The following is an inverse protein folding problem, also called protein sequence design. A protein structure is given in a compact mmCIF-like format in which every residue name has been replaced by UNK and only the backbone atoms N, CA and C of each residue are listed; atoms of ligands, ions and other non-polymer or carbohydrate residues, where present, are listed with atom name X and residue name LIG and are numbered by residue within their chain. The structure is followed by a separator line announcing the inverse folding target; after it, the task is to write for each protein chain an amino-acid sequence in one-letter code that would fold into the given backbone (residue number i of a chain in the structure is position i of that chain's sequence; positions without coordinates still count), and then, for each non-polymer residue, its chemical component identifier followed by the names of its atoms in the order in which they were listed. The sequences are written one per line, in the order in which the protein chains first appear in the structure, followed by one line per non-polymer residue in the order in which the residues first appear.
data_IF_133077362814
#
_entry.id   IF_133077362814
#
_cell.length_a   1.000
_cell.length_b   1.000
_cell.length_c   1.000
_cell.angle_alpha   90.00
_cell.angle_beta   90.00
_cell.angle_gamma   90.00
#
_symmetry.space_group_name_H-M   'P 1'
#
loop_
_entity.id
_entity.type
_entity.pdbx_description
1 polymer ?
#
# COMPACT_ATOMS: atom_id res chain seq x y z
N UNK A 1 -13.24 27.27 -19.94
CA UNK A 1 -12.43 25.75 -19.51
C UNK A 1 -12.91 25.46 -18.44
N UNK A 2 -13.39 24.18 -18.36
CA UNK A 2 -14.04 23.53 -16.86
C UNK A 2 -12.93 23.34 -15.74
N UNK A 3 -12.34 23.84 -14.94
CA UNK A 3 -11.55 23.63 -13.84
C UNK A 3 -11.80 22.08 -13.12
N UNK A 4 -10.62 21.60 -13.65
CA UNK A 4 -10.94 20.20 -12.64
C UNK A 4 -9.43 20.07 -11.62
N UNK A 5 -10.21 19.35 -10.46
CA UNK A 5 -9.40 19.56 -9.21
C UNK A 5 -8.78 18.31 -8.78
N UNK A 6 -7.25 18.53 -8.44
CA UNK A 6 -6.83 16.83 -8.12
C UNK A 6 -7.42 16.87 -6.81
N UNK A 7 -7.67 15.71 -6.52
CA UNK A 7 -8.78 15.31 -5.23
C UNK A 7 -7.67 13.75 -4.59
N UNK A 8 -6.62 13.24 -5.68
CA UNK A 8 -6.17 12.46 -5.51
C UNK A 8 -4.61 12.57 -6.01
N UNK A 9 -3.64 11.81 -5.44
CA UNK A 9 -2.19 12.28 -6.48
C UNK A 9 -1.38 10.98 -5.08
N UNK A 10 -0.94 10.10 -6.33
CA UNK A 10 -0.26 8.99 -5.64
C UNK A 10 1.15 9.60 -5.15
N UNK A 11 1.96 9.15 -3.37
CA UNK A 11 2.63 9.98 -3.32
C UNK A 11 3.84 9.04 -2.39
N UNK A 12 4.82 8.75 -2.10
CA UNK A 12 5.32 7.43 -1.50
C UNK A 12 4.72 7.09 -0.07
N UNK A 13 4.70 7.74 0.40
CA UNK A 13 3.67 7.30 1.46
C UNK A 13 1.80 7.58 1.43
N UNK A 14 1.60 7.52 0.32
CA UNK A 14 0.01 7.52 0.24
C UNK A 14 -0.33 6.22 1.03
N UNK A 15 -1.59 6.45 1.28
CA UNK A 15 -2.07 5.49 2.79
C UNK A 15 -1.54 5.05 3.73
N UNK A 16 -0.69 5.23 3.75
CA UNK A 16 0.32 5.47 5.35
C UNK A 16 1.27 3.54 4.80
N UNK A 17 1.22 3.49 3.67
CA UNK A 17 1.83 1.86 3.89
C UNK A 17 3.24 2.07 3.14
N UNK A 18 3.75 2.99 3.11
CA UNK A 18 5.65 3.13 3.66
C UNK A 18 5.88 3.26 4.63
N UNK A 19 5.22 4.31 5.63
CA UNK A 19 5.76 4.30 7.01
C UNK A 19 5.38 3.08 8.08
N UNK A 20 4.01 2.45 7.46
CA UNK A 20 3.66 1.30 8.62
C UNK A 20 4.96 -0.25 7.72
N UNK A 21 5.33 -0.46 6.48
CA UNK A 21 6.10 -0.97 5.86
C UNK A 21 7.45 -0.85 6.44
N UNK A 22 7.78 0.70 6.66
CA UNK A 22 9.27 0.62 7.31
C UNK A 22 9.49 0.69 8.77
N UNK A 23 8.29 0.92 9.52
CA UNK A 23 8.06 0.39 10.74
C UNK A 23 8.59 -1.20 11.25
N UNK A 24 7.72 -1.94 10.39
CA UNK A 24 7.67 -3.60 10.24
C UNK A 24 9.34 -3.89 10.48
N UNK A 25 9.69 -3.06 9.05
CA UNK A 25 11.30 -3.60 8.91
C UNK A 25 12.33 -3.01 10.04
N UNK A 26 11.84 -1.93 10.54
CA UNK A 26 12.51 -1.49 11.65
C UNK A 26 12.90 -2.37 12.48
N UNK A 27 11.67 -2.82 13.44
CA UNK A 27 11.29 -3.88 13.96
C UNK A 27 12.29 -5.56 13.85
N UNK A 28 11.76 -6.02 12.89
CA UNK A 28 12.74 -7.31 12.54
C UNK A 28 14.03 -6.94 12.82
N UNK A 29 14.45 -5.97 12.55
CA UNK A 29 16.04 -5.46 11.81
C UNK A 29 16.55 -5.40 13.55
N UNK A 30 15.69 -4.33 14.33
CA UNK A 30 16.54 -4.53 15.48
C UNK A 30 16.38 -5.46 16.50
N UNK A 31 15.29 -6.05 16.24
CA UNK A 31 15.41 -7.76 16.97
C UNK A 31 15.97 -8.27 16.85
N UNK A 32 16.77 -9.02 15.40
CA UNK A 32 17.48 -9.58 14.41
C UNK A 32 19.14 -8.75 15.13
N UNK A 33 19.48 -7.55 15.23
CA UNK A 33 20.90 -7.38 15.84
C UNK A 33 20.43 -7.63 17.06
N UNK A 34 19.59 -6.94 18.12
CA UNK A 34 19.87 -7.24 19.03
C UNK A 34 19.83 -8.97 19.53
N UNK A 35 19.24 -9.78 19.10
CA UNK A 35 19.12 -11.30 19.40
C UNK A 35 20.85 -11.44 19.33
N UNK A 36 21.59 -11.30 18.22
CA UNK A 36 22.78 -11.51 18.06
C UNK A 36 23.54 -10.80 18.97
N UNK A 37 23.18 -9.61 19.00
CA UNK A 37 24.59 -8.97 20.17
C UNK A 37 24.24 -9.57 21.74
N UNK A 38 23.26 -10.09 21.69
CA UNK A 38 23.12 -10.99 23.27
C UNK A 38 23.74 -12.36 23.48
N UNK A 39 23.48 -13.16 22.07
CA UNK A 39 24.11 -14.28 21.80
C UNK A 39 25.54 -13.94 21.90
N UNK A 40 26.69 -13.28 21.43
CA UNK A 40 28.05 -13.14 21.31
C UNK A 40 28.12 -12.14 22.71
N UNK A 41 27.59 -11.33 23.22
CA UNK A 41 27.63 -11.22 24.35
C UNK A 41 27.56 -12.21 25.64
N UNK A 42 26.77 -13.50 25.71
CA UNK A 42 26.63 -14.15 26.51
C UNK A 42 27.77 -15.50 26.26
N UNK A 43 28.22 -15.48 24.72
CA UNK A 43 29.60 -16.50 24.74
C UNK A 43 30.69 -16.04 25.34
N UNK A 44 31.09 -14.15 24.78
CA UNK A 44 32.06 -14.35 25.63
C UNK A 44 32.17 -13.96 27.12
N UNK A 45 30.98 -14.13 27.65
CA UNK A 45 30.96 -14.17 29.25
C UNK A 45 31.19 -15.32 29.81
N UNK A 46 31.12 -16.74 28.86
CA UNK A 46 31.25 -18.23 29.19
C UNK A 46 29.56 -18.78 29.71
N UNK A 47 28.97 -17.85 29.53
CA UNK A 47 27.20 -18.06 29.91
C UNK A 47 26.91 -19.29 29.57
N UNK A 48 26.33 -20.42 30.21
CA UNK A 48 25.91 -22.00 30.25
C UNK A 48 24.87 -21.79 28.98
N UNK A 49 24.63 -23.36 28.14
CA UNK A 49 23.90 -23.18 27.15
C UNK A 49 22.66 -22.79 27.34
N UNK A 50 21.62 -23.07 28.37
CA UNK A 50 20.43 -22.82 28.77
C UNK A 50 19.85 -21.01 28.52
N UNK A 51 20.94 -19.94 28.92
CA UNK A 51 21.12 -18.78 28.97
C UNK A 51 20.86 -18.24 27.60
N UNK A 52 21.24 -19.30 26.54
CA UNK A 52 21.20 -18.69 25.24
C UNK A 52 19.99 -19.37 24.32
N UNK A 53 18.69 -19.59 24.73
CA UNK A 53 17.61 -20.02 23.98
C UNK A 53 16.99 -19.09 23.74
N UNK A 54 16.32 -18.21 24.63
CA UNK A 54 15.61 -17.18 24.62
C UNK A 54 16.41 -16.26 23.50
N UNK A 55 17.80 -16.11 23.25
CA UNK A 55 18.19 -14.91 21.91
C UNK A 55 18.16 -15.82 20.91
N UNK A 56 18.44 -16.85 21.05
CA UNK A 56 17.96 -17.71 19.41
C UNK A 56 16.85 -17.91 18.83
N UNK A 57 15.96 -18.03 20.21
CA UNK A 57 14.69 -17.83 19.54
C UNK A 57 14.48 -16.48 18.94
N UNK A 58 15.08 -15.57 19.68
CA UNK A 58 14.10 -14.07 19.09
C UNK A 58 14.98 -13.76 17.74
N UNK A 59 16.21 -14.02 17.40
CA UNK A 59 17.11 -14.27 16.14
C UNK A 59 16.27 -14.95 15.28
N UNK A 60 15.49 -16.44 15.32
CA UNK A 60 14.46 -17.53 14.31
C UNK A 60 13.29 -16.63 14.24
N UNK A 61 13.22 -15.90 15.32
CA UNK A 61 11.47 -15.08 15.07
C UNK A 61 11.33 -13.82 14.15
N UNK A 62 12.89 -13.31 14.42
CA UNK A 62 13.11 -11.85 13.62
C UNK A 62 13.75 -12.68 12.17
N UNK A 63 13.65 -14.01 11.82
CA UNK A 63 14.11 -13.76 10.52
C UNK A 63 12.91 -14.52 9.86
N UNK A 64 12.14 -15.19 10.97
CA UNK A 64 10.68 -15.52 9.85
C UNK A 64 9.89 -14.42 9.59
N UNK A 65 9.90 -13.27 10.68
CA UNK A 65 9.00 -12.08 10.32
C UNK A 65 9.52 -10.76 9.46
N UNK A 66 10.93 -11.45 9.05
CA UNK A 66 12.01 -10.84 7.98
C UNK A 66 11.30 -11.19 6.92
N UNK A 67 10.95 -12.45 6.27
CA UNK A 67 11.16 -13.04 5.63
C UNK A 67 9.44 -13.20 5.28
N UNK A 68 8.22 -13.19 6.19
CA UNK A 68 6.83 -13.37 6.06
C UNK A 68 6.20 -12.28 5.74
N UNK A 69 7.34 -11.00 5.39
CA UNK A 69 6.41 -9.60 5.45
C UNK A 69 7.07 -9.04 4.06
N UNK A 70 8.03 -9.65 3.25
CA UNK A 70 8.03 -9.55 1.97
C UNK A 70 8.37 -8.22 1.84
N UNK A 71 9.35 -8.00 2.33
CA UNK A 71 9.78 -6.09 1.96
C UNK A 71 9.99 -5.95 0.79
N UNK A 72 10.63 -6.61 -0.19
CA UNK A 72 11.05 -6.21 -1.17
C UNK A 72 10.08 -6.08 -2.25
N UNK A 73 9.19 -6.85 -1.91
CA UNK A 73 7.68 -6.99 -3.29
C UNK A 73 6.81 -5.63 -2.76
N UNK A 74 7.01 -5.25 -0.94
CA UNK A 74 6.28 -4.18 -1.15
C UNK A 74 6.44 -2.78 -1.75
N UNK A 75 8.08 -2.48 -1.48
CA UNK A 75 9.26 -1.44 -1.73
C UNK A 75 9.24 -1.36 -3.53
N UNK A 76 9.20 -2.60 -3.62
CA UNK A 76 9.20 -2.65 -5.01
C UNK A 76 8.13 -2.14 -5.86
N UNK A 77 6.36 -2.70 -5.12
CA UNK A 77 5.51 -2.22 -5.87
C UNK A 77 5.39 -0.37 -5.59
N UNK A 78 5.67 -0.30 -4.36
CA UNK A 78 5.46 1.21 -4.37
C UNK A 78 6.64 2.14 -5.41
N UNK A 79 7.80 1.35 -5.77
CA UNK A 79 8.56 2.24 -6.48
C UNK A 79 8.15 2.38 -7.61
N UNK A 80 7.46 1.32 -8.41
CA UNK A 80 7.05 1.16 -9.83
C UNK A 80 5.80 2.30 -9.62
N UNK A 81 4.66 1.94 -9.30
CA UNK A 81 3.73 2.84 -9.08
C UNK A 81 4.55 4.46 -9.39
N UNK A 82 5.10 4.82 -7.96
CA UNK A 82 5.93 6.33 -8.26
C UNK A 82 6.54 6.48 -9.18
N UNK A 83 7.61 5.28 -9.98
CA UNK A 83 8.28 5.89 -10.80
C UNK A 83 6.97 5.87 -12.42
N UNK A 84 6.17 4.89 -12.53
CA UNK A 84 5.19 4.42 -13.47
C UNK A 84 4.71 6.77 -13.75
N UNK A 85 4.53 7.19 -12.20
CA UNK A 85 3.95 8.50 -12.06
C UNK A 85 4.86 8.97 -12.90
N UNK A 86 6.11 9.43 -12.39
CA UNK A 86 7.28 10.53 -12.52
C UNK A 86 7.52 10.34 -13.81
N UNK A 87 7.92 9.16 -14.56
CA UNK A 87 7.60 9.02 -15.35
C UNK A 87 7.14 9.28 -16.89
N UNK A 88 6.01 9.36 -16.30
CA UNK A 88 4.54 9.63 -17.48
C UNK A 88 4.52 8.03 -17.73
N UNK A 89 4.34 7.25 -17.67
CA UNK A 89 3.97 5.51 -17.86
C UNK A 89 2.84 5.17 -17.74
N UNK A 90 2.16 6.01 -17.05
CA UNK A 90 0.80 5.85 -17.33
C UNK A 90 -0.48 6.04 -18.16
N UNK A 91 -1.36 5.54 -18.26
CA UNK A 91 -2.64 5.65 -19.14
C UNK A 91 -3.44 6.99 -18.90
N UNK A 92 -4.26 7.63 -19.69
CA UNK A 92 -5.15 8.50 -18.72
C UNK A 92 -6.63 8.04 -19.53
N UNK A 93 -8.02 8.31 -18.82
CA UNK A 93 -8.76 7.93 -18.96
C UNK A 93 -10.08 9.34 -18.76
N UNK A 94 -10.82 9.89 -19.25
CA UNK A 94 -11.64 10.76 -19.00
C UNK A 94 -13.13 10.69 -19.44
N UNK A 95 -13.76 10.50 -18.23
CA UNK A 95 -15.77 10.48 -18.65
C UNK A 95 -16.60 10.81 -17.42
N UNK A 96 -17.28 10.37 -17.62
CA UNK A 96 -18.62 10.26 -16.68
C UNK A 96 -18.31 9.12 -16.15
N UNK A 97 -18.37 8.97 -14.70
CA UNK A 97 -18.30 8.01 -13.61
C UNK A 97 -19.47 7.20 -13.88
N UNK A 98 -19.21 5.80 -14.10
CA UNK A 98 -20.57 4.60 -13.99
C UNK A 98 -20.05 4.02 -12.79
N UNK A 99 -21.04 3.34 -11.85
CA UNK A 99 -20.97 2.68 -10.97
C UNK A 99 -21.77 1.71 -10.77
N UNK A 100 -21.06 0.66 -11.38
CA UNK A 100 -21.41 -0.83 -11.55
C UNK A 100 -21.75 -1.51 -9.96
N UNK A 101 -20.72 -1.43 -9.33
CA UNK A 101 -21.31 -2.09 -7.55
C UNK A 101 -20.46 -1.38 -6.61
N UNK A 102 -21.27 -1.49 -5.47
CA UNK A 102 -20.21 -0.54 -4.58
C UNK A 102 -20.17 -1.88 -3.13
N UNK A 103 -18.81 -1.50 -2.71
CA UNK A 103 -18.02 -2.22 -1.62
C UNK A 103 -19.37 -1.72 -0.23
N UNK A 104 -20.22 -2.52 0.41
CA UNK A 104 -20.38 -2.56 1.58
C UNK A 104 -19.22 -1.98 2.92
N UNK A 105 -19.76 -0.85 3.65
CA UNK A 105 -18.91 -0.35 4.87
C UNK A 105 -17.77 -1.56 5.74
N UNK A 106 -18.59 -2.60 5.46
CA UNK A 106 -17.90 -3.45 6.30
C UNK A 106 -17.90 -5.19 5.94
N UNK A 107 -17.23 -5.70 6.14
CA UNK A 107 -16.89 -7.43 5.85
C UNK A 107 -16.21 -7.82 4.29
N UNK A 108 -16.37 -8.91 4.35
CA UNK A 108 -15.09 -9.45 2.42
C UNK A 108 -15.69 -9.37 1.88
N UNK A 109 -16.47 -7.95 0.79
CA UNK A 109 -16.68 -8.12 -0.40
C UNK A 109 -15.64 -7.73 -1.31
N UNK A 110 -16.72 -7.54 -2.86
CA UNK A 110 -15.60 -7.04 -3.82
C UNK A 110 -15.36 -5.29 -4.04
N UNK A 111 -14.65 -4.39 -4.04
CA UNK A 111 -14.40 -2.74 -4.16
C UNK A 111 -15.71 -2.81 -5.09
N UNK A 112 -15.85 -1.46 -4.95
CA UNK A 112 -16.51 -0.47 -5.62
C UNK A 112 -15.67 -0.58 -7.30
N UNK A 113 -17.20 -1.34 -8.23
CA UNK A 113 -16.56 -1.22 -9.57
C UNK A 113 -16.89 -0.07 -10.20
N UNK A 114 -16.52 0.27 -11.00
CA UNK A 114 -16.45 2.18 -11.51
C UNK A 114 -15.52 1.96 -12.72
N UNK A 115 -16.64 2.47 -13.52
CA UNK A 115 -16.47 3.21 -15.39
C UNK A 115 -16.27 4.17 -15.99
N UNK A 116 -15.22 4.25 -16.52
CA UNK A 116 -15.14 5.61 -17.11
C UNK A 116 -14.68 5.37 -18.25
N UNK A 117 -15.53 5.83 -19.76
CA UNK A 117 -15.23 5.83 -20.57
C UNK A 117 -15.19 4.16 -21.15
N UNK A 118 -15.69 3.27 -20.17
CA UNK A 118 -15.80 2.03 -21.05
C UNK A 118 -14.41 1.22 -20.24
N UNK A 119 -13.72 1.78 -19.60
CA UNK A 119 -12.70 1.59 -18.79
C UNK A 119 -13.35 1.18 -17.03
N UNK A 120 -13.18 0.12 -17.49
CA UNK A 120 -13.18 -0.34 -15.74
C UNK A 120 -12.21 -0.20 -14.56
N UNK A 121 -12.62 -0.27 -13.20
CA UNK A 121 -11.81 -0.34 -12.46
C UNK A 121 -12.21 -0.72 -11.02
N UNK A 122 -11.56 -1.73 -10.30
CA UNK A 122 -12.05 -2.00 -8.82
C UNK A 122 -10.66 -0.66 -7.64
N UNK A 123 -11.89 -0.29 -7.06
CA UNK A 123 -11.31 0.56 -5.97
C UNK A 123 -11.99 -0.13 -4.45
N UNK A 124 -10.80 -0.83 -3.86
CA UNK A 124 -11.46 -1.36 -2.87
C UNK A 124 -10.75 -1.12 -1.35
N UNK A 125 -11.29 -0.88 -0.32
CA UNK A 125 -10.77 0.04 0.93
C UNK A 125 -9.92 -1.04 1.65
N UNK A 126 -10.25 -2.47 1.48
CA UNK A 126 -8.82 -2.95 2.55
C UNK A 126 -7.99 -3.27 1.57
N UNK A 127 -7.62 -3.30 0.56
CA UNK A 127 -6.58 -3.58 -0.26
C UNK A 127 -5.36 -2.41 0.97
N UNK A 128 -4.08 -3.27 0.46
CA UNK A 128 -2.86 -2.20 1.18
C UNK A 128 -2.02 -2.07 -0.39
N UNK A 129 -2.70 -0.70 -0.60
CA UNK A 129 -1.91 -0.03 -1.87
C UNK A 129 -1.44 1.17 -1.38
N UNK A 130 -0.65 1.43 -1.99
CA UNK A 130 -0.06 3.16 -1.93
C UNK A 130 -1.13 3.84 -3.37
N UNK A 131 -1.63 2.98 -4.13
CA UNK A 131 -3.06 3.65 -5.07
C UNK A 131 -4.27 4.19 -4.42
N UNK A 132 -5.22 4.56 -5.10
CA UNK A 132 -6.34 5.38 -4.88
C UNK A 132 -7.07 3.79 -4.19
N UNK A 133 -7.64 3.75 -3.18
CA UNK A 133 -8.26 2.99 -2.72
C UNK A 133 -9.62 3.00 -1.90
N UNK A 134 -10.04 4.44 -1.64
CA UNK A 134 -11.03 4.99 -0.84
C UNK A 134 -12.64 4.30 -1.71
N UNK A 135 -12.95 3.45 -1.21
CA UNK A 135 -14.62 2.96 -1.90
C UNK A 135 -15.78 4.26 -1.67
N UNK A 136 -16.94 4.47 -1.74
CA UNK A 136 -17.73 5.24 -1.43
C UNK A 136 -18.29 5.42 -0.22
N UNK A 137 -18.46 4.02 0.38
CA UNK A 137 -18.55 3.98 1.62
C UNK A 137 -17.81 4.72 2.79
N UNK A 138 -16.22 4.72 2.14
CA UNK A 138 -15.46 5.36 3.10
C UNK A 138 -15.27 6.44 2.30
N UNK A 139 -15.68 7.57 1.82
CA UNK A 139 -15.49 8.53 1.29
C UNK A 139 -14.62 8.65 0.42
N UNK A 140 -15.23 7.56 -0.59
CA UNK A 140 -14.58 7.66 -2.04
C UNK A 140 -15.23 8.98 -2.52
N UNK A 141 -14.55 9.29 -3.86
CA UNK A 141 -15.05 10.28 -4.58
C UNK A 141 -15.38 9.85 -6.24
N UNK A 142 -15.18 8.61 -6.33
CA UNK A 142 -15.47 8.14 -7.72
C UNK A 142 -17.17 7.58 -8.01
N UNK A 143 -17.98 8.55 -7.74
CA UNK A 143 -19.40 8.13 -7.42
C UNK A 143 -19.83 8.65 -8.96
N UNK A 144 -21.70 8.14 -8.57
CA UNK A 144 -22.33 8.67 -10.27
C UNK A 144 -22.43 10.24 -10.18
N UNK A 145 -21.78 10.03 -11.73
CA UNK A 145 -22.22 11.42 -12.16
C UNK A 145 -21.00 12.51 -12.04
N UNK A 146 -20.00 11.70 -11.28
CA UNK A 146 -18.81 12.00 -10.93
C UNK A 146 -17.96 12.43 -12.61
N UNK A 147 -17.67 13.39 -13.00
CA UNK A 147 -17.07 13.62 -14.35
C UNK A 147 -15.17 13.98 -13.86
N UNK A 148 -14.47 12.88 -13.84
CA UNK A 148 -13.50 12.49 -13.36
C UNK A 148 -12.57 12.00 -15.05
N UNK A 149 -11.58 12.41 -14.64
CA UNK A 149 -9.73 12.25 -15.07
C UNK A 149 -9.06 11.81 -14.31
N UNK A 150 -8.89 9.98 -15.00
CA UNK A 150 -8.37 9.12 -14.17
C UNK A 150 -6.84 8.75 -14.78
N UNK A 151 -5.93 8.95 -13.79
CA UNK A 151 -3.96 8.41 -14.68
C UNK A 151 -4.15 6.82 -13.55
N UNK A 152 -3.72 5.98 -14.55
CA UNK A 152 -3.65 4.62 -13.88
C UNK A 152 -2.66 3.97 -14.33
N UNK A 153 -1.69 3.04 -13.92
CA UNK A 153 -1.21 2.14 -14.57
C UNK A 153 -1.25 0.35 -14.36
N UNK A 154 -1.65 -0.43 -14.98
CA UNK A 154 -1.49 -1.30 -14.96
C UNK A 154 -3.30 -1.23 -13.96
N UNK A 155 -3.80 -0.73 -14.55
CA UNK A 155 -5.44 -1.13 -13.55
C UNK A 155 -5.34 -0.30 -12.38
N UNK A 156 -4.12 -0.09 -11.68
CA UNK A 156 -4.36 1.15 -10.47
C UNK A 156 -4.44 2.40 -10.45
N UNK A 157 -4.96 2.92 -9.89
CA UNK A 157 -5.39 4.66 -10.03
C UNK A 157 -4.20 5.25 -9.40
N UNK A 158 -3.56 6.21 -10.47
CA UNK A 158 -2.58 6.84 -9.44
C UNK A 158 -2.73 8.37 -8.84
N UNK A 159 -4.05 8.93 -10.41
CA UNK A 159 -4.18 10.12 -9.49
C UNK A 159 -5.57 10.21 -10.04
N UNK A 160 -6.72 10.95 -9.43
CA UNK A 160 -7.77 11.29 -9.73
C UNK A 160 -7.93 12.82 -9.75
N UNK A 161 -8.50 13.46 -10.68
CA UNK A 161 -9.45 14.91 -11.12
C UNK A 161 -10.04 14.84 -11.30
N UNK A 162 -10.94 15.60 -10.71
CA UNK A 162 -12.83 16.02 -11.11
C UNK A 162 -13.00 17.38 -11.28
N UNK A 163 -14.53 17.47 -12.43
CA UNK A 163 -14.54 18.86 -12.93
C UNK A 163 -15.53 19.33 -11.62
N UNK A 164 -15.36 20.39 -11.62
CA UNK A 164 -15.45 21.31 -10.54
C UNK A 164 -17.20 21.30 -11.22
N UNK A 165 -18.47 21.97 -10.34
CA UNK A 165 -19.75 21.99 -11.18
C UNK A 165 -19.98 23.16 -11.27
#
# INVERSE_FOLDING_TARGET
MSEFVTVFEITRNSNGIFADVLFRLLIGVACLIGGLFVVVRKWRRGAGAASRIAPLFLIVWSLAWLYLHDFPHVFGHINKLLNAYEEKKYQVVEGLVEVLHQQPATGHAKGDIVVVNGKQFEVNYFYATPAYHNTLAHGGVLGRDVYARIYYYNGEILRIDIRER
#
